data_IF_553776010421
#
_entry.id   IF_553776010421
#
_cell.length_a   1.000
_cell.length_b   1.000
_cell.length_c   1.000
_cell.angle_alpha   90.00
_cell.angle_beta   90.00
_cell.angle_gamma   90.00
#
_symmetry.space_group_name_H-M   'P 1'
#
loop_
_entity.id
_entity.type
_entity.pdbx_description
1 polymer ?
#
# COMPACT_ATOMS: atom_id res chain seq x y z
N UNK A 1 -26.42 -0.85 3.40
CA UNK A 1 -25.78 -1.37 1.79
C UNK A 1 -24.14 -0.43 1.80
N UNK A 2 -23.91 0.50 2.08
CA UNK A 2 -22.69 1.56 1.80
C UNK A 2 -21.82 0.55 2.10
N UNK A 3 -21.27 0.24 3.87
CA UNK A 3 -20.74 -0.59 4.13
C UNK A 3 -20.26 -1.86 3.40
N UNK A 4 -21.31 -2.51 2.95
CA UNK A 4 -20.69 -3.88 2.31
C UNK A 4 -20.57 -3.05 0.47
N UNK A 5 -20.55 -2.31 0.30
CA UNK A 5 -20.03 -2.15 -0.85
C UNK A 5 -18.18 -1.31 -0.51
N UNK A 6 -18.16 -0.75 0.21
CA UNK A 6 -17.20 -0.34 1.16
C UNK A 6 -16.15 -1.73 1.31
N UNK A 7 -16.48 -2.75 1.58
CA UNK A 7 -15.80 -3.94 1.97
C UNK A 7 -15.46 -4.53 0.52
N UNK A 8 -16.79 -4.62 -0.62
CA UNK A 8 -16.54 -5.32 -1.59
C UNK A 8 -15.23 -4.64 -2.42
N UNK A 9 -15.60 -3.29 -2.48
CA UNK A 9 -14.53 -2.29 -3.19
C UNK A 9 -12.64 -2.67 -2.77
N UNK A 10 -12.46 -2.70 -1.25
CA UNK A 10 -11.68 -3.00 -0.63
C UNK A 10 -11.06 -4.57 -1.34
N UNK A 11 -11.73 -5.26 -0.93
CA UNK A 11 -11.68 -6.67 -1.89
C UNK A 11 -11.05 -6.73 -3.23
N UNK A 12 -11.55 -5.46 -4.10
CA UNK A 12 -11.60 -5.52 -5.54
C UNK A 12 -9.90 -4.90 -5.81
N UNK A 13 -9.58 -4.05 -4.75
CA UNK A 13 -8.81 -3.18 -5.02
C UNK A 13 -7.39 -4.30 -4.50
N UNK A 14 -7.26 -5.20 -3.31
CA UNK A 14 -6.25 -5.85 -2.86
C UNK A 14 -6.55 -7.27 -4.10
N UNK A 15 -6.81 -7.48 -4.72
CA UNK A 15 -7.19 -8.91 -5.68
C UNK A 15 -6.39 -8.11 -7.09
N UNK A 16 -6.41 -6.67 -7.32
CA UNK A 16 -6.21 -5.89 -8.51
C UNK A 16 -4.74 -5.75 -8.21
N UNK A 17 -4.35 -5.18 -6.94
CA UNK A 17 -3.21 -4.73 -6.32
C UNK A 17 -1.92 -6.24 -6.35
N UNK A 18 -2.74 -7.39 -6.17
CA UNK A 18 -2.14 -8.50 -6.30
C UNK A 18 -1.42 -8.92 -7.29
N UNK A 19 -2.82 -8.87 -8.32
CA UNK A 19 -2.78 -9.25 -9.71
C UNK A 19 -1.27 -8.52 -10.33
N UNK A 20 -1.39 -7.22 -10.38
CA UNK A 20 0.12 -6.58 -10.45
C UNK A 20 1.04 -6.85 -10.46
N UNK A 21 1.13 -7.27 -8.89
CA UNK A 21 2.35 -7.69 -8.40
C UNK A 21 2.83 -9.07 -8.94
N UNK A 22 1.76 -10.34 -9.41
CA UNK A 22 1.96 -11.29 -9.51
C UNK A 22 2.53 -11.55 -11.12
N UNK A 23 1.95 -10.81 -12.05
CA UNK A 23 2.57 -10.27 -13.49
C UNK A 23 3.88 -9.33 -13.16
N UNK A 24 4.06 -9.04 -12.34
CA UNK A 24 6.04 -9.04 -12.36
C UNK A 24 6.58 -9.90 -11.42
N UNK A 25 5.99 -10.78 -10.89
CA UNK A 25 6.68 -12.52 -10.89
C UNK A 25 7.16 -12.01 -9.15
N UNK A 26 6.13 -11.10 -8.87
CA UNK A 26 6.17 -11.50 -7.05
C UNK A 26 5.21 -12.60 -6.63
N UNK A 27 5.31 -12.96 -5.55
CA UNK A 27 4.56 -14.21 -4.69
C UNK A 27 3.92 -13.47 -4.03
N UNK A 28 2.39 -13.30 -3.61
CA UNK A 28 1.46 -12.33 -3.11
C UNK A 28 1.07 -13.00 -1.76
N UNK A 29 1.19 -12.48 -0.41
CA UNK A 29 0.37 -13.50 0.08
C UNK A 29 -0.62 -11.80 0.59
N UNK A 30 -1.84 -12.42 1.41
CA UNK A 30 -2.93 -11.44 1.35
C UNK A 30 -3.47 -11.59 3.10
N UNK A 31 -3.37 -10.36 3.93
CA UNK A 31 -3.53 -10.99 5.42
C UNK A 31 -5.20 -10.53 5.52
N UNK A 32 -5.57 -12.15 6.41
CA UNK A 32 -7.01 -11.37 6.48
C UNK A 32 -7.02 -10.64 7.95
N UNK A 33 -6.23 -10.20 8.85
CA UNK A 33 -6.04 -10.18 9.55
C UNK A 33 -6.11 -8.59 9.95
N UNK A 34 -6.78 -7.57 10.26
CA UNK A 34 -7.12 -6.15 10.44
C UNK A 34 -6.22 -5.50 11.16
N UNK A 35 -5.92 -6.30 12.07
CA UNK A 35 -4.63 -5.97 13.16
C UNK A 35 -3.07 -6.31 12.27
N UNK A 36 -3.11 -6.37 11.11
CA UNK A 36 -1.70 -6.79 10.47
C UNK A 36 -1.08 -5.23 9.58
N UNK A 37 -0.09 -5.05 9.89
CA UNK A 37 0.90 -3.77 9.79
C UNK A 37 0.67 -3.97 8.03
N UNK A 38 -0.13 -4.79 7.35
CA UNK A 38 -0.46 -3.94 6.08
C UNK A 38 -1.65 -4.89 5.30
N UNK A 39 -1.96 -5.02 4.15
CA UNK A 39 -2.75 -5.76 3.57
C UNK A 39 -2.40 -7.01 2.49
N UNK A 40 -0.79 -6.57 1.88
CA UNK A 40 -0.53 -7.40 1.27
C UNK A 40 1.02 -7.62 1.82
N UNK A 41 1.82 -8.83 1.49
CA UNK A 41 3.27 -9.07 1.33
C UNK A 41 3.63 -9.70 -0.12
N UNK A 42 4.02 -8.46 -0.58
CA UNK A 42 4.69 -9.21 -1.83
C UNK A 42 6.23 -9.72 -1.94
N UNK A 43 6.91 -10.97 -2.65
CA UNK A 43 8.22 -11.35 -2.22
C UNK A 43 8.51 -11.50 -3.58
N UNK A 44 9.60 -10.62 -4.10
CA UNK A 44 10.86 -11.95 -5.70
C UNK A 44 12.08 -11.86 -4.99
N UNK A 45 12.65 -13.10 -5.20
CA UNK A 45 14.26 -13.08 -4.75
C UNK A 45 13.90 -13.04 -3.93
N UNK A 46 15.19 -12.52 -3.26
CA UNK A 46 15.42 -11.85 -1.83
C UNK A 46 14.85 -10.33 -1.06
N UNK A 47 13.93 -10.22 -2.06
CA UNK A 47 13.43 -8.55 -1.62
C UNK A 47 11.88 -9.16 -1.32
N UNK A 48 11.77 -8.17 -0.48
CA UNK A 48 10.06 -7.66 -0.32
C UNK A 48 9.18 -6.90 0.34
N UNK A 49 8.35 -6.75 -0.19
CA UNK A 49 7.04 -5.34 0.21
C UNK A 49 6.04 -5.47 1.36
N UNK A 50 5.95 -4.90 2.48
CA UNK A 50 4.68 -5.18 2.75
C UNK A 50 4.11 -3.76 2.85
N UNK A 51 2.62 -3.92 1.97
CA UNK A 51 1.97 -2.78 1.34
C UNK A 51 0.41 -2.73 1.96
N UNK A 52 0.67 -1.51 2.13
CA UNK A 52 -0.71 -1.02 3.01
C UNK A 52 -1.82 -0.42 1.60
N UNK A 53 -3.21 -1.05 1.78
CA UNK A 53 -4.05 -0.30 0.73
C UNK A 53 -4.95 0.91 1.43
N UNK A 54 -4.94 1.67 0.49
CA UNK A 54 -5.67 2.72 0.63
C UNK A 54 -6.48 3.49 -0.51
N UNK A 55 -7.34 4.37 0.20
CA UNK A 55 -8.37 4.90 -0.83
C UNK A 55 -8.25 6.65 -0.79
N UNK A 56 -8.66 7.00 -1.74
CA UNK A 56 -8.23 8.94 -1.78
C UNK A 56 -9.60 8.93 -2.57
N UNK A 57 -9.72 9.85 -2.80
CA UNK A 57 -10.73 10.53 -3.97
C UNK A 57 -10.10 11.56 -5.09
N UNK A 58 -8.73 12.17 -4.57
CA UNK A 58 -8.23 12.94 -5.50
C UNK A 58 -6.80 12.69 -5.17
N UNK A 59 -5.95 13.07 -6.00
CA UNK A 59 -4.56 12.43 -5.71
C UNK A 59 -4.11 13.33 -4.96
N UNK A 60 -2.72 12.94 -4.18
CA UNK A 60 -2.12 13.76 -3.68
C UNK A 60 -0.97 14.34 -4.34
N UNK A 61 -0.87 15.95 -3.91
CA UNK A 61 0.15 16.66 -4.71
C UNK A 61 1.56 16.52 -4.17
N UNK A 62 1.37 16.42 -3.09
CA UNK A 62 2.82 16.54 -1.87
C UNK A 62 2.99 15.10 -0.91
N UNK A 63 4.29 14.94 -0.70
CA UNK A 63 4.55 14.33 0.27
C UNK A 63 3.76 15.01 1.64
N UNK A 64 3.86 15.65 1.91
CA UNK A 64 3.62 16.20 2.92
C UNK A 64 2.09 16.50 3.27
N UNK A 65 1.01 15.69 2.48
CA UNK A 65 -0.60 15.57 1.88
C UNK A 65 -0.40 14.48 2.57
N UNK A 66 0.69 13.70 2.43
CA UNK A 66 0.51 12.05 2.37
C UNK A 66 1.20 11.96 4.03
N UNK A 67 1.85 13.01 4.43
CA UNK A 67 2.28 12.55 5.73
C UNK A 67 1.35 12.97 7.03
N UNK A 68 0.30 14.39 6.50
CA UNK A 68 -0.83 14.52 7.02
C UNK A 68 -1.82 13.96 7.18
N UNK A 69 -2.05 13.43 5.95
CA UNK A 69 -3.58 12.49 6.10
C UNK A 69 -3.03 10.98 6.55
N UNK A 70 -2.13 10.38 6.51
CA UNK A 70 -1.94 9.08 7.22
C UNK A 70 -0.71 9.11 7.95
N UNK A 71 -0.21 9.97 8.43
CA UNK A 71 0.42 10.15 10.10
C UNK A 71 0.32 8.82 11.26
N UNK A 72 -1.05 8.61 11.38
CA UNK A 72 -0.59 7.74 11.90
C UNK A 72 -0.80 6.33 11.72
N UNK A 73 -0.90 6.23 10.64
CA UNK A 73 -0.50 5.26 9.73
C UNK A 73 0.73 4.77 9.68
N UNK A 74 1.74 5.58 9.36
CA UNK A 74 2.97 6.05 9.07
C UNK A 74 3.62 5.62 9.96
N UNK A 75 3.17 6.07 11.36
CA UNK A 75 3.82 6.10 12.71
C UNK A 75 3.74 4.16 12.92
N UNK A 76 2.27 3.92 13.03
CA UNK A 76 2.14 2.18 12.77
C UNK A 76 3.65 1.32 12.01
N UNK A 77 3.73 1.85 11.00
CA UNK A 77 4.60 1.14 10.03
C UNK A 77 5.69 1.32 10.72
N UNK A 78 6.18 2.43 11.06
CA UNK A 78 7.75 2.60 11.34
C UNK A 78 7.82 1.90 12.15
N UNK A 79 6.68 1.23 13.52
CA UNK A 79 7.33 0.88 14.76
C UNK A 79 7.59 -0.67 14.41
N UNK A 80 7.36 -1.27 13.35
CA UNK A 80 7.94 -2.50 13.10
C UNK A 80 9.03 -2.85 12.39
N UNK A 81 10.05 -3.70 12.99
CA UNK A 81 11.30 -4.22 12.40
C UNK A 81 11.56 -3.55 10.59
N UNK A 82 12.63 -3.35 10.26
CA UNK A 82 12.18 -2.63 8.78
C UNK A 82 13.84 -3.52 8.63
N UNK A 83 13.88 -5.01 8.32
CA UNK A 83 15.45 -5.59 7.81
C UNK A 83 15.76 -5.18 6.60
N UNK A 84 16.73 -5.40 5.67
CA UNK A 84 17.41 -4.73 4.97
C UNK A 84 16.61 -5.91 3.52
N UNK A 85 15.87 -6.66 3.95
CA UNK A 85 15.33 -7.65 2.92
C UNK A 85 14.14 -6.87 2.47
N UNK A 86 13.40 -6.06 3.60
CA UNK A 86 11.85 -5.92 2.94
C UNK A 86 12.00 -4.23 2.94
N UNK A 87 10.55 -3.47 2.53
CA UNK A 87 10.22 -2.32 2.91
C UNK A 87 8.90 -2.16 2.65
N UNK A 88 8.53 -1.05 3.89
CA UNK A 88 7.05 -0.78 3.31
C UNK A 88 6.82 0.34 2.44
N UNK A 89 5.52 0.12 1.66
CA UNK A 89 4.41 0.84 1.21
C UNK A 89 2.67 1.11 1.46
N UNK A 90 2.64 2.29 1.14
CA UNK A 90 1.48 2.94 1.26
C UNK A 90 1.13 2.63 -0.84
N UNK A 91 0.11 2.19 -0.60
CA UNK A 91 -0.81 2.36 -1.98
C UNK A 91 -2.00 2.70 -1.87
N UNK A 92 -2.20 3.95 -2.76
CA UNK A 92 -3.23 4.54 -2.24
C UNK A 92 -4.20 5.06 -3.93
N UNK A 93 -5.46 4.16 -4.18
CA UNK A 93 -6.01 4.34 -5.11
C UNK A 93 -6.72 5.63 -4.96
N UNK A 94 -6.49 6.03 -6.05
CA UNK A 94 -7.52 7.82 -5.97
C UNK A 94 -8.24 7.48 -6.90
N UNK A 95 -9.41 7.65 -6.70
CA UNK A 95 -11.23 7.03 -7.14
C UNK A 95 -11.32 8.16 -8.25
N UNK A 96 -10.90 9.61 -8.39
CA UNK A 96 -11.25 10.53 -9.23
C UNK A 96 -10.06 10.09 -10.95
N UNK A 97 -9.18 9.69 -10.25
CA UNK A 97 -8.64 9.09 -11.98
C UNK A 97 -8.49 7.67 -11.82
N UNK A 98 -8.82 7.11 -11.03
CA UNK A 98 -9.12 5.22 -11.21
C UNK A 98 -7.54 4.95 -11.73
N UNK A 99 -6.62 5.77 -10.55
CA UNK A 99 -5.22 5.25 -10.70
C UNK A 99 -4.59 5.27 -9.64
N UNK A 100 -3.21 4.24 -9.22
CA UNK A 100 -2.45 4.40 -8.34
C UNK A 100 -1.38 5.60 -7.73
N UNK A 101 -1.60 5.70 -6.57
CA UNK A 101 -0.02 6.93 -6.24
C UNK A 101 0.59 5.22 -5.21
N UNK A 102 1.80 5.34 -5.59
CA UNK A 102 2.32 4.66 -4.40
C UNK A 102 3.55 5.31 -4.23
N UNK A 103 3.89 4.81 -2.37
CA UNK A 103 4.60 5.95 -1.47
C UNK A 103 5.40 4.93 -1.02
N UNK A 104 7.04 5.05 -0.71
CA UNK A 104 7.21 3.82 0.03
C UNK A 104 7.88 4.66 1.17
N UNK A 105 7.62 3.67 2.71
CA UNK A 105 7.89 5.06 3.94
C UNK A 105 9.25 3.93 4.39
N UNK A 106 10.45 5.18 4.40
CA UNK A 106 11.49 5.01 5.03
C UNK A 106 11.18 5.36 6.54
N UNK A 107 13.05 5.17 7.15
CA UNK A 107 12.54 5.62 8.63
C UNK A 107 12.35 7.22 8.94
N UNK A 108 12.94 8.18 8.20
CA UNK A 108 12.90 9.29 8.18
C UNK A 108 11.96 9.94 7.10
N UNK A 109 12.09 9.62 6.19
CA UNK A 109 11.23 9.73 4.85
C UNK A 109 10.17 9.10 4.32
N UNK A 110 9.43 10.07 3.78
CA UNK A 110 8.28 9.31 2.43
C UNK A 110 8.70 9.49 1.09
N UNK A 111 8.73 8.99 0.64
CA UNK A 111 9.04 9.20 -1.32
C UNK A 111 8.08 8.35 -1.85
N UNK A 112 7.75 9.03 -3.21
CA UNK A 112 6.63 8.60 -3.96
C UNK A 112 7.15 7.81 -5.25
N UNK A 113 6.92 6.42 -5.74
CA UNK A 113 7.71 5.99 -6.22
C UNK A 113 6.46 5.32 -7.13
N UNK A 114 6.81 4.32 -8.63
CA UNK A 114 6.36 4.53 -9.72
C UNK A 114 6.61 2.42 -9.74
N UNK A 115 4.92 2.34 -9.79
CA UNK A 115 5.36 0.49 -10.15
C UNK A 115 4.54 0.60 -11.64
N UNK A 116 4.58 1.40 -12.52
CA UNK A 116 4.03 1.56 -13.46
C UNK A 116 4.99 0.54 -14.56
N UNK A 117 4.26 0.03 -15.27
CA UNK A 117 4.41 -0.81 -16.19
C UNK A 117 5.24 -1.47 -17.17
#
# INVERSE_FOLDING_TARGET
MTSSNRFRKMLSLKREAAAMLEAKGYVVLQFKDQEAPGHLFAARGDHGILISLLRAHDPFSSIEEVTKCYGGIIIDIRSFPSPDDYHFEIWVFVSSTECWQYFRIGHDEVTEVEHGG
#
